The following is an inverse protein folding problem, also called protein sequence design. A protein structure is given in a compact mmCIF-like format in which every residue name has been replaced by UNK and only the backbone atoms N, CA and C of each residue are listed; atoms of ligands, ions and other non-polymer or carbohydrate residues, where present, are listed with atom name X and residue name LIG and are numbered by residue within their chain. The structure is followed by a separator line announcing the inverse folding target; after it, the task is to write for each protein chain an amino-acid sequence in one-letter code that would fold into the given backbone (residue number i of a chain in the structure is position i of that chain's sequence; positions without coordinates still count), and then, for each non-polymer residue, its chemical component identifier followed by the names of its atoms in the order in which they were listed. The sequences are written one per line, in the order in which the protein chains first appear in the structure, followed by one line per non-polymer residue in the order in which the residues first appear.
data_IF_765711793408
#
_entry.id   IF_765711793408
#
_cell.length_a   1.000
_cell.length_b   1.000
_cell.length_c   1.000
_cell.angle_alpha   90.00
_cell.angle_beta   90.00
_cell.angle_gamma   90.00
#
_symmetry.space_group_name_H-M   'P 1'
#
loop_
_entity.id
_entity.type
_entity.pdbx_description
1 polymer ?
#
# COMPACT_ATOMS: atom_id res chain seq x y z
N UNK A 1 -9.93 -48.17 74.69
CA UNK A 1 -9.45 -48.19 76.06
C UNK A 1 -7.88 -49.01 76.20
N UNK A 2 -7.20 -47.98 76.90
CA UNK A 2 -5.94 -48.28 77.88
C UNK A 2 -4.27 -48.44 76.54
N UNK A 3 -3.83 -47.21 77.14
CA UNK A 3 -2.09 -46.59 76.57
C UNK A 3 -1.02 -47.70 77.06
N UNK A 4 -0.13 -47.36 77.00
CA UNK A 4 1.22 -47.37 78.01
C UNK A 4 1.79 -48.74 77.19
N UNK A 5 3.21 -49.26 77.04
CA UNK A 5 4.15 -48.32 77.79
C UNK A 5 5.78 -48.79 77.04
N UNK A 6 6.31 -47.79 76.82
CA UNK A 6 7.94 -47.45 76.48
C UNK A 6 8.51 -48.50 76.34
N UNK A 7 9.97 -48.22 75.81
CA UNK A 7 11.61 -48.23 75.88
C UNK A 7 12.16 -49.10 76.11
N UNK A 8 13.32 -49.40 75.59
CA UNK A 8 14.71 -49.25 75.67
C UNK A 8 15.56 -48.68 74.52
N UNK A 9 16.69 -48.35 74.76
CA UNK A 9 18.17 -48.01 74.43
C UNK A 9 19.06 -49.07 74.28
N UNK A 10 20.11 -49.19 73.17
CA UNK A 10 21.45 -49.51 73.40
C UNK A 10 22.45 -49.43 72.48
N UNK A 11 23.21 -48.28 72.48
CA UNK A 11 24.25 -47.76 71.37
C UNK A 11 25.54 -48.87 71.44
N UNK A 12 26.34 -49.33 71.28
CA UNK A 12 27.30 -50.30 71.09
C UNK A 12 28.04 -49.61 70.02
N UNK A 13 29.73 -48.65 70.06
CA UNK A 13 30.47 -48.19 69.38
C UNK A 13 31.85 -49.70 68.84
N UNK A 14 32.57 -49.22 67.88
CA UNK A 14 33.98 -50.15 67.43
C UNK A 14 33.90 -50.95 66.08
N UNK A 15 34.46 -50.81 65.37
CA UNK A 15 35.96 -50.25 65.19
C UNK A 15 35.88 -50.31 63.39
N UNK A 16 36.59 -49.23 62.53
CA UNK A 16 37.48 -49.31 61.66
C UNK A 16 38.91 -50.00 62.38
N UNK A 17 39.95 -50.48 60.97
CA UNK A 17 39.94 -49.71 59.78
C UNK A 17 40.54 -50.78 58.42
N UNK A 18 40.62 -50.33 57.18
CA UNK A 18 42.13 -50.11 56.04
C UNK A 18 41.81 -52.22 55.70
N UNK A 19 41.83 -51.97 54.37
CA UNK A 19 42.43 -51.32 53.52
C UNK A 19 42.14 -52.30 51.69
N UNK A 20 41.90 -51.92 50.79
CA UNK A 20 42.21 -52.22 49.51
C UNK A 20 41.42 -51.81 48.75
N UNK A 21 42.89 -51.12 47.75
CA UNK A 21 43.00 -50.95 46.37
C UNK A 21 41.71 -51.37 44.99
N UNK A 22 40.71 -50.45 44.62
CA UNK A 22 41.09 -50.91 42.98
C UNK A 22 39.88 -49.47 42.53
N UNK A 23 40.92 -49.09 41.78
CA UNK A 23 39.81 -47.83 40.72
C UNK A 23 39.24 -48.73 39.57
N UNK A 24 38.26 -48.72 39.29
CA UNK A 24 37.73 -48.70 37.57
C UNK A 24 36.42 -47.84 37.26
N UNK A 25 37.10 -47.42 35.94
CA UNK A 25 36.05 -46.23 35.32
C UNK A 25 34.65 -47.03 35.39
N UNK A 26 34.04 -46.41 35.68
CA UNK A 26 32.44 -46.21 34.94
C UNK A 26 31.76 -44.74 34.79
N UNK A 27 31.36 -44.98 33.22
CA UNK A 27 31.05 -43.70 32.48
C UNK A 27 29.77 -42.96 32.92
N UNK A 28 30.71 -41.53 32.92
CA UNK A 28 30.17 -40.31 33.09
C UNK A 28 28.68 -40.19 31.46
N UNK A 29 28.15 -41.07 30.92
CA UNK A 29 27.16 -41.13 30.07
C UNK A 29 26.65 -39.06 30.36
N UNK A 30 27.13 -37.82 29.93
CA UNK A 30 27.06 -36.80 29.55
C UNK A 30 25.36 -36.88 28.54
N UNK A 31 24.34 -36.91 29.11
CA UNK A 31 23.18 -36.76 28.51
C UNK A 31 23.19 -35.25 27.61
N UNK A 32 23.81 -35.13 26.00
CA UNK A 32 24.14 -34.04 25.86
C UNK A 32 22.34 -33.94 24.77
N UNK A 33 21.82 -33.02 26.38
CA UNK A 33 20.23 -33.19 25.55
C UNK A 33 20.68 -32.13 23.76
N UNK A 34 20.65 -32.54 22.97
CA UNK A 34 20.19 -32.31 21.54
C UNK A 34 18.96 -31.23 21.31
N UNK A 35 19.01 -29.84 22.25
CA UNK A 35 18.13 -29.03 22.37
C UNK A 35 18.15 -28.61 20.42
N UNK A 36 17.24 -29.71 19.68
CA UNK A 36 16.70 -29.43 18.70
C UNK A 36 16.56 -27.90 18.65
N UNK A 37 17.14 -27.07 17.77
CA UNK A 37 16.31 -25.29 17.92
C UNK A 37 14.83 -25.69 17.64
N UNK A 38 13.98 -25.09 18.93
CA UNK A 38 12.77 -25.10 18.47
C UNK A 38 12.80 -24.07 16.98
N UNK A 39 12.59 -24.43 15.93
CA UNK A 39 11.87 -23.99 15.01
C UNK A 39 11.05 -23.19 14.95
N UNK A 40 10.45 -22.18 16.02
CA UNK A 40 8.84 -21.35 15.63
C UNK A 40 8.79 -21.07 14.68
N UNK A 41 7.62 -22.40 14.41
CA UNK A 41 6.96 -21.87 13.10
C UNK A 41 6.55 -20.39 12.69
N UNK A 42 6.88 -19.89 12.08
CA UNK A 42 6.46 -18.55 11.55
C UNK A 42 5.53 -18.91 10.93
N UNK A 43 4.45 -18.30 11.49
CA UNK A 43 3.00 -17.85 11.17
C UNK A 43 3.11 -17.12 10.09
N UNK A 44 3.20 -18.06 8.45
CA UNK A 44 2.96 -17.23 7.52
C UNK A 44 1.96 -15.98 7.72
N UNK A 45 2.31 -14.99 6.99
CA UNK A 45 1.27 -13.85 6.89
C UNK A 45 -0.01 -14.73 6.30
N UNK A 46 -1.04 -13.22 6.89
CA UNK A 46 -2.49 -13.87 6.67
C UNK A 46 -2.96 -13.96 4.74
N UNK A 47 -2.06 -12.77 4.57
CA UNK A 47 -1.48 -12.90 2.86
C UNK A 47 -0.98 -13.56 2.23
N UNK A 48 -0.06 -13.80 3.19
CA UNK A 48 1.12 -14.85 1.93
C UNK A 48 2.52 -13.97 2.67
N UNK A 49 3.60 -14.46 1.80
CA UNK A 49 4.57 -14.01 1.71
C UNK A 49 5.07 -12.84 0.08
N UNK A 50 5.83 -12.20 0.22
CA UNK A 50 5.90 -11.66 -1.25
C UNK A 50 6.86 -12.11 -2.55
N UNK A 51 8.05 -13.50 -1.76
CA UNK A 51 8.54 -14.12 -2.51
C UNK A 51 7.97 -14.87 -3.37
N UNK A 52 8.74 -15.05 -4.68
CA UNK A 52 8.12 -16.05 -5.44
C UNK A 52 8.84 -16.39 -6.72
N UNK A 53 8.54 -16.84 -7.78
CA UNK A 53 9.54 -17.61 -8.74
C UNK A 53 9.69 -16.35 -10.02
N UNK A 54 9.21 -15.29 -9.80
CA UNK A 54 9.18 -14.07 -10.97
C UNK A 54 8.75 -12.89 -10.67
N UNK A 55 9.07 -12.06 -10.23
CA UNK A 55 9.26 -10.81 -8.92
C UNK A 55 9.56 -11.18 -7.67
N UNK A 56 9.07 -10.19 -6.76
CA UNK A 56 8.07 -9.59 -7.47
C UNK A 56 8.76 -7.79 -7.65
N UNK A 57 8.56 -7.16 -9.00
CA UNK A 57 8.94 -6.17 -9.52
C UNK A 57 8.56 -4.92 -8.88
N UNK A 58 9.08 -3.92 -8.79
CA UNK A 58 8.59 -2.22 -8.95
C UNK A 58 7.93 -2.10 -10.01
N UNK A 59 6.34 -1.28 -10.08
CA UNK A 59 5.85 -0.98 -11.01
C UNK A 59 6.38 0.12 -11.70
N UNK A 60 6.57 1.67 -10.30
CA UNK A 60 7.40 2.85 -10.98
C UNK A 60 8.57 2.40 -11.94
N UNK A 61 8.82 1.50 -12.46
CA UNK A 61 10.26 1.13 -13.00
C UNK A 61 10.04 0.07 -14.06
N UNK A 62 8.43 0.19 -14.26
CA UNK A 62 8.05 -0.58 -15.63
C UNK A 62 8.64 -0.22 -16.88
N UNK A 63 8.19 0.96 -16.90
CA UNK A 63 8.57 1.95 -18.00
C UNK A 63 10.03 2.12 -18.30
N UNK A 64 11.04 1.91 -17.53
CA UNK A 64 12.59 1.80 -17.56
C UNK A 64 13.45 1.41 -17.49
N UNK A 65 13.64 0.23 -16.16
CA UNK A 65 14.56 -0.60 -15.49
C UNK A 65 13.67 -1.56 -15.63
N UNK A 66 12.51 -1.94 -16.21
CA UNK A 66 12.13 -3.20 -16.14
C UNK A 66 11.54 -3.74 -16.99
N UNK A 67 11.37 -2.57 -18.53
CA UNK A 67 10.63 -2.52 -20.03
C UNK A 67 10.15 -4.04 -20.13
N UNK A 68 11.32 -4.90 -20.02
CA UNK A 68 11.38 -6.24 -20.69
C UNK A 68 10.44 -7.14 -20.05
N UNK A 69 10.39 -6.98 -18.56
CA UNK A 69 9.92 -7.95 -17.65
C UNK A 69 8.19 -7.71 -17.55
N UNK A 70 8.14 -6.09 -17.54
CA UNK A 70 6.69 -5.92 -17.91
C UNK A 70 5.63 -6.28 -19.37
N UNK A 71 6.44 -6.29 -19.89
CA UNK A 71 5.91 -6.32 -21.68
C UNK A 71 5.98 -7.92 -21.64
N UNK A 72 6.41 -8.59 -20.99
CA UNK A 72 6.11 -9.89 -20.41
C UNK A 72 4.95 -10.41 -19.68
N UNK A 73 5.01 -9.50 -18.67
CA UNK A 73 3.92 -9.99 -17.89
C UNK A 73 2.56 -9.43 -18.39
N UNK A 74 2.20 -8.15 -19.08
CA UNK A 74 1.44 -7.74 -19.57
C UNK A 74 0.99 -8.11 -20.65
N UNK A 75 1.84 -8.56 -21.50
CA UNK A 75 1.37 -9.33 -22.75
C UNK A 75 0.98 -11.08 -22.81
N UNK A 76 1.19 -11.31 -21.44
CA UNK A 76 0.49 -13.00 -21.31
C UNK A 76 -0.50 -12.89 -20.34
N UNK A 77 -0.34 -11.63 -19.13
CA UNK A 77 -1.33 -11.89 -18.12
C UNK A 77 -2.02 -10.38 -17.72
N UNK A 78 -1.94 -9.49 -18.42
CA UNK A 78 -2.52 -8.52 -18.45
C UNK A 78 -2.76 -7.70 -19.71
N UNK A 79 -3.60 -8.37 -20.50
CA UNK A 79 -4.33 -8.12 -21.94
C UNK A 79 -5.43 -6.47 -21.52
N UNK A 80 -5.78 -6.18 -22.85
CA UNK A 80 -6.66 -4.89 -22.53
C UNK A 80 -8.37 -6.02 -22.20
N UNK A 81 -8.41 -7.46 -22.79
CA UNK A 81 -9.58 -7.81 -22.04
C UNK A 81 -9.54 -8.20 -20.39
N UNK A 82 -8.38 -8.35 -19.68
CA UNK A 82 -8.32 -8.36 -18.59
C UNK A 82 -7.84 -7.02 -17.69
N UNK A 83 -7.40 -6.02 -18.38
CA UNK A 83 -7.21 -4.75 -18.00
C UNK A 83 -9.15 -4.43 -17.58
N UNK A 84 -9.80 -4.19 -18.68
CA UNK A 84 -11.12 -4.16 -18.74
C UNK A 84 -12.45 -5.37 -17.56
N UNK A 85 -11.39 -5.91 -17.35
CA UNK A 85 -12.21 -7.26 -16.47
C UNK A 85 -12.91 -8.38 -16.89
N UNK A 86 -13.00 -8.25 -18.08
CA UNK A 86 -14.04 -8.91 -19.22
C UNK A 86 -13.55 -10.45 -18.70
N UNK A 87 -12.26 -11.03 -19.56
CA UNK A 87 -12.11 -12.20 -19.32
C UNK A 87 -10.43 -12.66 -19.47
N UNK A 88 -9.93 -13.54 -18.73
CA UNK A 88 -8.34 -14.11 -18.52
C UNK A 88 -7.94 -13.96 -20.05
N UNK A 89 -6.67 -14.22 -20.38
CA UNK A 89 -5.86 -14.65 -21.58
C UNK A 89 -5.55 -16.15 -21.23
N UNK A 90 -4.37 -16.37 -20.50
CA UNK A 90 -3.87 -17.71 -20.37
C UNK A 90 -4.24 -18.42 -19.11
N UNK A 91 -5.47 -18.14 -18.29
CA UNK A 91 -6.26 -18.41 -16.85
C UNK A 91 -7.36 -17.81 -16.77
N UNK A 92 -8.30 -18.29 -15.57
CA UNK A 92 -8.91 -16.84 -15.20
C UNK A 92 -8.75 -15.86 -15.53
N UNK A 93 -9.83 -14.95 -15.20
CA UNK A 93 -9.87 -13.43 -15.18
C UNK A 93 -8.65 -13.15 -13.92
N UNK A 94 -9.45 -14.07 -12.73
CA UNK A 94 -8.64 -13.70 -11.39
C UNK A 94 -7.60 -14.17 -11.81
N UNK A 95 -7.29 -15.55 -11.83
CA UNK A 95 -5.94 -15.65 -11.89
C UNK A 95 -4.79 -15.02 -13.03
N UNK A 96 -4.97 -14.36 -13.86
CA UNK A 96 -4.21 -13.35 -14.73
C UNK A 96 -3.92 -12.33 -14.01
N UNK A 97 -5.03 -11.53 -13.09
CA UNK A 97 -4.67 -10.46 -12.51
C UNK A 97 -3.74 -10.87 -11.09
N UNK A 98 -4.10 -12.52 -10.26
CA UNK A 98 -2.79 -12.78 -9.45
C UNK A 98 -2.03 -12.61 -9.78
N UNK A 99 -1.45 -13.35 -11.47
CA UNK A 99 0.05 -13.35 -11.49
C UNK A 99 0.43 -12.05 -11.93
N UNK A 100 -0.38 -11.26 -12.62
CA UNK A 100 0.31 -9.96 -12.81
C UNK A 100 0.60 -9.01 -11.53
N UNK A 101 -0.30 -8.93 -9.94
CA UNK A 101 -0.16 -8.50 -8.96
C UNK A 101 0.75 -9.35 -7.89
N UNK A 102 1.17 -10.54 -8.56
CA UNK A 102 2.02 -11.65 -7.69
C UNK A 102 3.68 -11.02 -8.49
N UNK A 103 4.09 -10.96 -9.85
CA UNK A 103 5.03 -10.24 -10.45
C UNK A 103 5.53 -8.81 -10.03
N UNK A 104 4.24 -8.08 -10.21
CA UNK A 104 4.24 -6.61 -9.64
C UNK A 104 2.81 -6.11 -8.82
N UNK A 105 3.56 -6.33 -7.30
CA UNK A 105 2.81 -6.45 -6.62
C UNK A 105 1.56 -4.62 -6.38
N UNK A 106 2.39 -3.71 -6.69
CA UNK A 106 2.02 -2.53 -6.85
C UNK A 106 1.76 -1.49 -8.03
N UNK A 107 1.32 -2.87 -9.31
CA UNK A 107 0.47 -2.45 -10.17
C UNK A 107 -0.46 -1.58 -10.45
N UNK A 108 -0.74 -0.43 -10.70
CA UNK A 108 -1.33 0.45 -10.19
C UNK A 108 -2.67 0.03 -11.25
N UNK A 109 -2.53 -0.31 -12.48
CA UNK A 109 -3.84 -0.56 -13.42
C UNK A 109 -4.60 -2.11 -12.73
N UNK A 110 -3.69 -2.90 -12.89
CA UNK A 110 -4.45 -4.45 -12.15
C UNK A 110 -4.99 -4.09 -10.87
N UNK A 111 -4.56 -3.20 -10.06
CA UNK A 111 -4.97 -2.88 -8.64
C UNK A 111 -5.98 -1.98 -8.75
N UNK A 112 -6.38 -1.27 -9.67
CA UNK A 112 -7.28 -0.57 -10.25
C UNK A 112 -8.65 -1.18 -10.51
N UNK A 113 -8.50 -2.66 -11.85
CA UNK A 113 -9.18 -3.86 -12.18
C UNK A 113 -9.70 -4.23 -10.85
N UNK A 114 -8.65 -4.86 -9.92
CA UNK A 114 -9.24 -5.49 -8.70
C UNK A 114 -10.01 -5.04 -7.93
N UNK A 115 -10.75 -3.58 -8.05
CA UNK A 115 -11.52 -2.43 -7.49
C UNK A 115 -12.83 -3.01 -8.08
N UNK A 116 -12.02 -2.70 -9.67
CA UNK A 116 -13.99 -2.40 -10.78
C UNK A 116 -14.19 -4.07 -10.23
N UNK A 117 -13.86 -4.56 -10.27
CA UNK A 117 -14.27 -6.20 -10.89
C UNK A 117 -15.01 -7.03 -9.44
N UNK A 118 -14.12 -6.37 -8.46
CA UNK A 118 -14.51 -6.66 -7.06
C UNK A 118 -16.01 -6.14 -6.49
N UNK A 119 -16.45 -4.95 -7.27
CA UNK A 119 -17.17 -3.98 -6.74
C UNK A 119 -18.43 -4.83 -7.46
N UNK A 120 -18.45 -5.71 -8.74
CA UNK A 120 -19.69 -6.16 -8.98
C UNK A 120 -20.20 -7.31 -7.90
N UNK A 121 -19.71 -8.26 -7.57
CA UNK A 121 -19.87 -8.42 -5.94
C UNK A 121 -19.05 -8.08 -4.59
N UNK A 122 -19.92 -6.88 -4.11
CA UNK A 122 -19.64 -6.65 -2.86
C UNK A 122 -19.14 -7.27 -1.76
N UNK A 123 -19.96 -8.66 -1.62
CA UNK A 123 -20.36 -9.15 -0.68
C UNK A 123 -19.01 -10.40 -0.60
N UNK A 124 -18.60 -10.67 -1.74
CA UNK A 124 -17.77 -11.90 -1.91
C UNK A 124 -15.96 -11.14 -1.59
N UNK A 125 -15.59 -11.93 -0.83
CA UNK A 125 -13.59 -11.68 -0.32
C UNK A 125 -13.24 -11.78 -1.21
N UNK A 126 -13.58 -12.79 -2.56
CA UNK A 126 -12.42 -12.85 -3.33
C UNK A 126 -13.28 -12.29 -4.99
N UNK A 127 -12.50 -12.09 -5.83
CA UNK A 127 -12.53 -12.05 -7.41
C UNK A 127 -13.49 -13.25 -7.54
N UNK A 128 -14.03 -13.40 -8.94
CA UNK A 128 -14.90 -14.63 -9.46
C UNK A 128 -13.67 -15.49 -10.17
N UNK A 129 -13.71 -16.73 -9.39
CA UNK A 129 -12.97 -17.68 -9.72
C UNK A 129 -11.33 -17.42 -9.08
N UNK A 130 -11.47 -16.21 -8.29
CA UNK A 130 -9.67 -15.99 -7.54
C UNK A 130 -9.73 -17.02 -6.19
N UNK A 131 -8.22 -17.42 -5.78
CA UNK A 131 -8.27 -18.05 -4.72
C UNK A 131 -7.91 -17.31 -3.68
N UNK A 132 -7.13 -16.03 -4.28
CA UNK A 132 -6.77 -15.10 -3.04
C UNK A 132 -8.04 -13.67 -2.66
N UNK A 133 -8.11 -13.50 -1.11
CA UNK A 133 -8.77 -11.85 -1.26
C UNK A 133 -8.70 -10.99 -1.50
N UNK A 134 -9.72 -10.03 -1.74
CA UNK A 134 -9.27 -9.04 -2.62
C UNK A 134 -8.00 -8.14 -1.98
N UNK A 135 -8.49 -7.90 -0.34
CA UNK A 135 -7.38 -7.14 0.44
C UNK A 135 -6.36 -7.25 0.47
N UNK A 136 -5.85 -8.50 0.20
CA UNK A 136 -4.64 -9.20 -0.11
C UNK A 136 -3.75 -8.61 -1.12
N UNK A 137 -4.53 -7.96 -2.26
CA UNK A 137 -3.56 -7.98 -3.21
C UNK A 137 -3.59 -6.55 -2.58
N UNK A 138 -4.17 -5.29 -1.86
CA UNK A 138 -3.92 -4.23 -1.31
C UNK A 138 -2.56 -4.62 -0.33
N UNK A 139 -2.89 -5.15 0.58
CA UNK A 139 -1.49 -5.70 1.61
C UNK A 139 -0.66 -5.58 1.40
N UNK A 140 -0.28 -6.84 0.27
CA UNK A 140 0.96 -7.09 -0.80
C UNK A 140 1.85 -5.88 -1.41
N UNK A 141 1.06 -5.24 -1.76
CA UNK A 141 1.15 -3.88 -2.75
C UNK A 141 1.91 -2.90 -1.89
N UNK A 142 1.19 -2.22 -0.33
CA UNK A 142 1.65 -1.70 0.60
C UNK A 142 2.70 -2.44 0.91
N UNK A 143 2.80 -3.63 1.42
CA UNK A 143 4.23 -4.52 2.00
C UNK A 143 5.52 -4.25 1.21
N UNK A 144 5.38 -4.28 0.08
CA UNK A 144 6.03 -4.47 -1.03
C UNK A 144 6.85 -2.84 -1.69
N UNK A 145 5.85 -1.76 -1.66
CA UNK A 145 6.05 -0.50 -1.76
C UNK A 145 5.56 0.51 -0.79
N UNK A 146 5.72 0.40 0.64
CA UNK A 146 4.85 1.48 1.56
C UNK A 146 5.22 3.11 1.18
N UNK A 147 6.38 3.45 0.12
CA UNK A 147 6.36 4.47 0.05
C UNK A 147 5.58 5.32 -1.90
N UNK A 148 4.71 4.15 -2.09
CA UNK A 148 3.91 4.12 -3.40
C UNK A 148 2.99 4.87 -3.08
N UNK A 149 2.57 6.59 -3.38
CA UNK A 149 1.07 6.92 -3.23
C UNK A 149 0.49 6.33 -3.71
N UNK A 150 0.18 5.75 -4.87
CA UNK A 150 -0.84 5.35 -6.00
C UNK A 150 -0.90 4.08 -5.08
N UNK A 151 -0.66 3.12 -4.87
CA UNK A 151 -0.60 1.73 -3.39
C UNK A 151 -2.22 2.14 -2.94
N UNK A 152 -1.59 2.99 -1.57
CA UNK A 152 -2.30 3.51 -0.57
C UNK A 152 -3.81 4.42 -1.41
N UNK A 153 -3.51 5.27 -1.96
CA UNK A 153 -4.39 5.70 -2.74
C UNK A 153 -6.03 4.79 -3.10
N UNK A 154 -5.24 3.68 -4.15
CA UNK A 154 -5.96 2.34 -4.51
C UNK A 154 -6.46 1.51 -3.65
N UNK A 155 -5.67 1.30 -2.40
CA UNK A 155 -5.80 0.57 -1.41
C UNK A 155 -6.98 1.53 -0.56
N UNK A 156 -7.56 2.79 -0.11
CA UNK A 156 -8.08 3.96 0.42
C UNK A 156 -9.66 3.28 -0.23
N UNK A 157 -9.26 3.70 -1.84
CA UNK A 157 -10.56 3.75 -2.48
C UNK A 157 -11.40 2.05 -2.72
N UNK A 158 -10.53 0.82 -2.68
CA UNK A 158 -11.06 -0.17 -1.73
C UNK A 158 -11.56 -0.53 -0.73
N UNK A 159 -11.33 -0.02 0.13
CA UNK A 159 -11.87 -0.13 1.25
C UNK A 159 -13.00 1.04 2.04
N UNK A 160 -12.88 2.23 0.87
CA UNK A 160 -14.11 2.46 1.19
C UNK A 160 -15.58 2.31 0.34
N UNK A 161 -14.84 0.87 -0.89
CA UNK A 161 -15.94 0.13 -1.70
C UNK A 161 -16.39 -0.65 -0.70
N UNK A 162 -16.01 -1.01 0.00
CA UNK A 162 -16.42 -1.91 1.17
C UNK A 162 -16.88 -1.54 2.75
N UNK A 163 -16.88 -0.01 2.94
CA UNK A 163 -17.33 0.89 3.48
C UNK A 163 -16.76 0.94 4.83
N UNK A 164 -15.32 0.55 4.76
CA UNK A 164 -14.50 0.58 5.51
C UNK A 164 -14.10 2.19 6.07
N UNK A 165 -14.25 2.95 6.01
CA UNK A 165 -14.07 4.31 6.21
C UNK A 165 -13.39 4.94 6.88
N UNK A 166 -12.98 4.44 7.88
CA UNK A 166 -11.87 4.65 9.61
C UNK A 166 -10.53 4.48 8.35
N UNK A 167 -10.68 3.16 7.95
CA UNK A 167 -9.21 2.57 7.33
C UNK A 167 -8.76 3.21 6.39
N UNK A 168 -10.18 3.50 5.17
CA UNK A 168 -9.89 4.52 4.19
C UNK A 168 -9.07 5.88 4.25
N UNK A 169 -9.68 6.34 5.04
CA UNK A 169 -9.24 8.00 5.74
C UNK A 169 -7.77 7.54 6.06
N UNK A 170 -7.30 6.76 6.86
CA UNK A 170 -5.77 6.61 7.15
C UNK A 170 -4.84 6.16 5.71
N UNK A 171 -5.35 5.86 4.84
CA UNK A 171 -4.51 5.38 3.54
C UNK A 171 -4.89 6.56 2.70
N UNK A 172 -5.44 7.27 2.57
CA UNK A 172 -5.48 8.45 2.02
C UNK A 172 -4.62 9.50 2.49
N UNK A 173 -4.72 9.57 3.78
CA UNK A 173 -3.71 10.45 4.54
C UNK A 173 -2.71 10.14 4.41
N UNK A 174 -2.02 9.15 4.38
CA UNK A 174 -1.00 8.32 3.60
C UNK A 174 -0.61 8.43 2.36
N UNK A 175 -1.03 8.39 1.30
CA UNK A 175 -0.94 8.48 -0.08
C UNK A 175 -0.89 10.62 -0.13
N UNK A 176 -1.54 11.44 0.49
CA UNK A 176 -1.34 12.44 0.36
C UNK A 176 0.33 13.36 1.42
N UNK A 177 0.38 12.18 2.31
CA UNK A 177 1.53 12.69 2.90
C UNK A 177 2.95 12.29 1.96
N UNK A 178 2.83 11.03 1.32
CA UNK A 178 3.84 10.79 -0.05
C UNK A 178 3.76 11.49 -1.17
N UNK A 179 2.72 12.15 -1.34
CA UNK A 179 2.43 12.98 -2.86
C UNK A 179 0.94 13.92 -2.37
N UNK A 180 0.94 15.05 -1.66
CA UNK A 180 0.87 16.31 -1.50
C UNK A 180 -0.20 16.83 -2.79
N UNK A 181 0.34 16.63 -4.10
CA UNK A 181 0.02 17.24 -5.26
C UNK A 181 -0.78 16.40 -6.68
N UNK A 182 -1.34 15.02 -5.65
CA UNK A 182 -2.15 14.20 -6.17
C UNK A 182 -3.97 15.12 -5.97
N UNK A 183 -4.61 15.15 -7.61
CA UNK A 183 -5.72 15.51 -7.70
C UNK A 183 -6.68 14.78 -6.85
N UNK A 184 -6.85 13.74 -7.60
CA UNK A 184 -7.60 12.05 -7.47
C UNK A 184 -7.62 11.83 -6.32
N UNK A 185 -6.08 12.16 -5.45
CA UNK A 185 -6.24 11.91 -4.26
C UNK A 185 -6.61 12.67 -2.91
N UNK A 186 -6.45 13.38 -2.92
CA UNK A 186 -6.87 15.28 -2.43
C UNK A 186 -8.47 15.01 -2.30
N UNK A 187 -9.22 14.56 -3.68
CA UNK A 187 -10.76 14.74 -3.92
C UNK A 187 -11.05 13.87 -3.36
N UNK A 188 -10.48 12.54 -2.97
CA UNK A 188 -11.03 11.30 -2.49
C UNK A 188 -10.79 11.36 -0.86
N UNK A 189 -9.76 12.00 -0.69
CA UNK A 189 -9.71 11.96 1.04
C UNK A 189 -11.08 13.84 1.18
N UNK A 190 -11.28 14.49 0.52
CA UNK A 190 -12.45 15.35 0.77
C UNK A 190 -13.25 14.81 0.79
N UNK A 191 -13.74 13.53 -0.07
CA UNK A 191 -15.16 13.31 0.11
C UNK A 191 -15.23 12.69 1.13
N UNK A 192 -14.23 11.69 1.88
CA UNK A 192 -13.93 10.79 3.57
C UNK A 192 -13.90 12.12 4.26
N UNK A 193 -13.46 12.57 4.36
CA UNK A 193 -13.69 13.78 5.06
C UNK A 193 -15.33 14.38 5.17
N UNK A 194 -15.85 14.58 4.31
CA UNK A 194 -17.02 15.01 3.91
C UNK A 194 -18.25 14.15 4.60
N UNK A 195 -18.39 13.01 4.35
CA UNK A 195 -18.43 12.01 4.75
C UNK A 195 -18.82 11.83 6.25
N UNK A 196 -17.40 12.23 6.81
CA UNK A 196 -16.66 12.12 8.22
C UNK A 196 -17.75 13.71 8.97
N UNK A 197 -17.94 13.75 8.39
CA UNK A 197 -18.79 15.82 8.60
C UNK A 197 -17.80 16.25 9.07
N UNK A 198 -16.67 16.08 8.93
CA UNK A 198 -15.58 17.21 8.69
C UNK A 198 -15.16 17.78 7.93
N UNK A 199 -16.19 19.42 7.58
CA UNK A 199 -16.35 19.97 6.69
C UNK A 199 -15.23 20.96 6.49
N UNK A 200 -14.57 21.36 7.33
CA UNK A 200 -12.94 22.25 6.91
C UNK A 200 -12.25 21.13 6.60
N UNK A 201 -11.89 20.30 6.93
CA UNK A 201 -10.95 19.08 5.76
C UNK A 201 -11.53 19.12 4.63
N UNK A 202 -13.01 19.00 4.81
CA UNK A 202 -13.56 18.23 3.12
C UNK A 202 -12.85 19.69 2.16
N UNK A 203 -13.75 20.50 2.66
CA UNK A 203 -13.95 21.96 1.75
C UNK A 203 -11.62 22.02 1.42
N UNK A 204 -10.79 21.82 2.43
CA UNK A 204 -9.20 22.11 2.31
C UNK A 204 -8.90 21.07 1.21
N UNK A 205 -9.36 19.89 1.12
CA UNK A 205 -8.75 19.20 0.56
C UNK A 205 -9.55 19.29 -1.28
N UNK A 206 -10.85 19.36 -1.26
CA UNK A 206 -11.55 19.54 -2.41
C UNK A 206 -10.92 20.72 -2.96
N UNK A 207 -10.56 21.96 -2.07
CA UNK A 207 -10.21 23.16 -2.93
C UNK A 207 -8.60 22.88 -3.63
N UNK A 208 -7.54 22.18 -2.72
CA UNK A 208 -6.24 21.90 -3.41
C UNK A 208 -6.71 20.47 -5.04
N UNK A 209 -7.54 19.79 -4.78
CA UNK A 209 -8.12 18.68 -5.99
C UNK A 209 -8.24 19.87 -6.92
N UNK A 210 -8.89 20.91 -7.18
CA UNK A 210 -9.70 21.64 -8.07
C UNK A 210 -8.24 22.74 -8.45
N UNK A 211 -7.56 23.24 -7.40
CA UNK A 211 -6.57 23.63 -8.01
C UNK A 211 -5.69 23.24 -8.78
N UNK A 212 -5.55 22.06 -8.43
CA UNK A 212 -4.58 20.76 -9.62
C UNK A 212 -5.46 20.46 -10.97
N UNK A 213 -6.69 21.05 -11.19
CA UNK A 213 -7.21 20.93 -12.50
C UNK A 213 -8.32 19.02 -12.32
N UNK A 214 -8.48 19.01 -11.31
CA UNK A 214 -9.27 17.74 -11.10
C UNK A 214 -10.63 17.98 -11.56
N UNK A 215 -11.28 17.30 -12.07
CA UNK A 215 -12.41 17.39 -13.29
C UNK A 215 -14.07 17.44 -13.00
N UNK A 216 -14.14 16.74 -11.52
CA UNK A 216 -15.49 16.36 -10.76
C UNK A 216 -15.51 17.04 -10.18
N UNK A 217 -16.86 17.53 -10.37
CA UNK A 217 -17.66 18.65 -9.41
C UNK A 217 -18.36 18.56 -7.98
N UNK A 218 -18.34 16.97 -7.97
CA UNK A 218 -19.19 16.57 -7.26
C UNK A 218 -18.80 16.69 -6.00
N UNK A 219 -17.93 16.66 -5.40
CA UNK A 219 -17.45 17.06 -4.11
C UNK A 219 -17.55 18.23 -3.66
N UNK A 220 -17.78 19.82 -4.49
CA UNK A 220 -17.97 21.02 -5.07
C UNK A 220 -19.73 21.12 -4.71
N UNK A 221 -20.09 20.25 -5.06
CA UNK A 221 -21.70 20.70 -5.28
C UNK A 221 -21.83 20.14 -4.17
N UNK A 222 -21.43 19.07 -3.39
CA UNK A 222 -21.93 18.57 -1.90
C UNK A 222 -21.74 19.59 -0.58
N UNK A 223 -20.23 20.64 -1.14
CA UNK A 223 -19.96 21.58 -0.06
C UNK A 223 -20.98 22.54 -0.07
N UNK A 224 -21.07 22.89 -1.44
CA UNK A 224 -22.23 24.14 -2.14
C UNK A 224 -23.63 23.73 -1.14
N UNK A 225 -23.90 23.16 -1.54
CA UNK A 225 -25.35 22.51 -0.32
C UNK A 225 -25.37 22.32 0.65
N UNK A 226 -24.38 22.04 1.51
CA UNK A 226 -24.19 22.04 2.63
C UNK A 226 -23.90 23.13 3.30
N UNK A 227 -23.15 24.17 2.26
CA UNK A 227 -23.25 25.93 2.78
C UNK A 227 -21.82 25.87 3.66
N UNK A 228 -20.67 25.09 3.36
CA UNK A 228 -19.63 24.84 3.91
C UNK A 228 -18.77 24.56 2.46
N UNK A 229 -18.75 25.33 1.29
CA UNK A 229 -17.88 25.64 0.85
C UNK A 229 -16.95 26.63 0.49
N UNK A 230 -16.18 27.13 1.09
CA UNK A 230 -15.06 28.47 0.98
C UNK A 230 -13.86 28.38 0.44
N UNK A 231 -14.12 29.11 -0.88
CA UNK A 231 -12.37 29.23 -1.76
C UNK A 231 -11.93 29.69 -1.27
N UNK A 232 -11.37 29.88 -0.24
CA UNK A 232 -10.72 31.14 0.64
C UNK A 232 -10.24 30.27 1.36
N UNK A 233 -10.52 28.67 1.77
CA UNK A 233 -9.80 28.45 2.90
C UNK A 233 -8.55 27.03 2.78
N UNK A 234 -7.99 27.32 1.32
CA UNK A 234 -7.22 26.11 1.15
C UNK A 234 -6.00 26.55 0.86
N UNK A 235 -4.76 25.98 1.64
CA UNK A 235 -3.48 26.69 1.11
C UNK A 235 -3.33 25.91 -0.49
N UNK A 236 -1.90 26.43 -1.30
CA UNK A 236 -1.91 26.65 -2.49
C UNK A 236 -1.12 24.85 -2.63
N UNK A 237 -1.65 23.90 -3.58
CA UNK A 237 -0.82 22.76 -3.73
C UNK A 237 0.97 23.20 -3.44
N UNK A 238 1.64 22.38 -3.12
CA UNK A 238 2.85 22.79 -3.03
C UNK A 238 3.93 22.42 -4.35
N UNK A 239 3.82 22.49 -5.60
CA UNK A 239 4.03 22.59 -6.72
C UNK A 239 3.72 23.78 -6.87
N UNK A 240 2.65 24.63 -6.84
CA UNK A 240 2.28 26.43 -6.77
C UNK A 240 2.71 26.81 -6.00
N UNK A 241 3.24 26.38 -4.42
CA UNK A 241 4.27 26.97 -3.71
C UNK A 241 5.70 27.07 -4.44
N UNK A 242 6.12 26.26 -4.87
CA UNK A 242 7.68 25.79 -5.56
C UNK A 242 7.49 27.19 -6.68
N UNK A 243 6.16 27.40 -7.72
CA UNK A 243 6.45 27.91 -8.67
C UNK A 243 6.63 29.53 -8.46
N UNK A 244 5.65 29.30 -7.25
CA UNK A 244 5.50 31.13 -6.82
C UNK A 244 7.14 31.96 -6.07
N UNK A 245 7.59 30.78 -5.26
CA UNK A 245 9.14 31.17 -4.65
C UNK A 245 10.47 31.29 -6.22
N UNK A 246 9.64 30.63 -6.84
CA UNK A 246 11.36 30.45 -8.41
C UNK A 246 10.43 31.41 -9.33
N UNK A 247 9.49 32.43 -9.24
CA UNK A 247 9.00 33.58 -9.98
C UNK A 247 9.26 34.69 -9.21
N UNK A 248 9.28 34.73 -7.90
CA UNK A 248 9.77 35.77 -6.80
C UNK A 248 11.12 35.83 -6.87
N UNK A 249 11.87 34.93 -6.81
CA UNK A 249 13.34 35.06 -7.15
C UNK A 249 13.78 35.65 -8.22
N UNK A 250 13.53 35.13 -9.40
CA UNK A 250 14.05 35.09 -10.71
C UNK A 250 13.06 37.10 -10.78
N UNK A 251 12.19 37.67 -10.58
CA UNK A 251 11.67 38.77 -10.55
C UNK A 251 12.33 39.85 -9.28
N UNK A 252 12.99 38.79 -8.15
CA UNK A 252 14.55 39.47 -7.49
C UNK A 252 15.42 39.91 -8.25
N UNK A 253 15.78 39.28 -9.07
CA UNK A 253 17.29 38.88 -10.07
C UNK A 253 17.18 40.17 -11.20
N UNK A 254 15.37 40.22 -11.64
CA UNK A 254 15.22 41.44 -12.76
C UNK A 254 15.67 42.80 -12.07
N UNK A 255 15.20 43.21 -10.47
CA UNK A 255 15.45 44.34 -10.41
C UNK A 255 17.09 44.38 -9.59
N UNK A 256 17.79 43.49 -9.92
CA UNK A 256 19.78 44.32 -10.04
C UNK A 256 19.52 44.53 -11.45
N UNK A 257 19.75 46.15 -11.29
CA UNK A 257 20.79 46.69 -12.78
C UNK A 257 21.81 45.90 -13.61
N UNK A 258 21.66 45.18 -14.97
CA UNK A 258 23.01 44.88 -15.11
C UNK A 258 23.71 45.55 -15.28
N UNK A 259 25.37 44.71 -14.84
CA UNK A 259 27.17 45.39 -15.02
C UNK A 259 27.28 45.11 -16.78
N UNK A 260 27.05 46.44 -17.33
CA UNK A 260 27.28 46.75 -19.03
C UNK A 260 28.37 44.92 -19.41
N UNK A 261 27.74 44.94 -20.61
CA UNK A 261 28.23 44.16 -20.99
C UNK A 261 29.75 43.72 -21.67
N UNK A 262 30.13 42.87 -21.49
CA UNK A 262 31.71 42.38 -22.18
C UNK A 262 31.12 41.48 -23.65
N UNK A 263 31.98 41.70 -24.80
CA UNK A 263 31.58 40.71 -25.55
C UNK A 263 32.24 39.64 -25.79
N UNK A 264 31.24 38.18 -25.94
CA UNK A 264 32.18 37.15 -26.11
C UNK A 264 31.40 36.09 -26.16
N UNK A 265 31.22 35.25 -27.62
CA UNK A 265 31.22 34.22 -28.70
C UNK A 265 29.63 33.36 -27.91
N UNK A 266 28.82 33.26 -29.19
CA UNK A 266 27.96 32.30 -29.11
C UNK A 266 28.57 30.69 -29.14
N UNK A 267 26.83 30.14 -28.65
CA UNK A 267 26.91 28.54 -29.38
C UNK A 267 25.54 28.32 -28.40
N UNK A 268 24.47 27.59 -29.73
CA UNK A 268 23.11 27.15 -29.86
C UNK A 268 22.96 25.93 -30.28
N UNK A 269 21.66 25.25 -30.20
CA UNK A 269 20.97 24.96 -28.96
C UNK A 269 20.78 23.02 -28.76
N UNK A 270 20.52 22.55 -28.06
CA UNK A 270 20.10 21.41 -27.62
C UNK A 270 18.63 20.74 -27.43
N UNK A 271 17.82 20.70 -28.05
CA UNK A 271 16.20 20.63 -27.75
C UNK A 271 15.82 19.47 -27.12
N UNK A 272 15.39 19.97 -25.50
CA UNK A 272 14.42 18.84 -24.72
C UNK A 272 13.14 18.57 -25.50
N UNK A 273 12.55 17.69 -25.10
CA UNK A 273 11.47 17.15 -25.44
C UNK A 273 10.47 16.64 -24.42
N UNK A 274 9.00 17.16 -24.90
CA UNK A 274 8.01 17.34 -23.54
C UNK A 274 7.31 15.99 -23.37
N UNK A 275 7.10 15.85 -21.66
CA UNK A 275 7.06 15.09 -21.07
C UNK A 275 5.05 14.77 -21.49
N UNK A 276 4.46 13.72 -21.28
CA UNK A 276 2.73 13.69 -21.75
C UNK A 276 2.41 13.34 -20.57
N UNK A 277 1.22 13.64 -20.42
CA UNK A 277 0.53 13.45 -18.76
C UNK A 277 -0.38 11.72 -19.30
N UNK A 278 -0.19 11.07 -17.71
CA UNK A 278 -0.86 9.54 -17.92
C UNK A 278 -2.24 9.98 -18.11
N UNK A 279 -3.15 9.50 -18.44
CA UNK A 279 -4.82 9.36 -19.01
C UNK A 279 -5.38 9.08 -17.53
N UNK A 280 -6.40 10.02 -17.55
CA UNK A 280 -7.14 10.03 -16.35
C UNK A 280 -7.78 8.26 -16.61
N UNK A 281 -8.57 8.19 -15.71
CA UNK A 281 -9.61 6.59 -15.86
C UNK A 281 -10.51 7.51 -16.68
N UNK A 282 -11.42 6.56 -17.46
CA UNK A 282 -12.75 7.01 -18.19
C UNK A 282 -13.86 6.65 -17.63
N UNK A 283 -14.86 8.09 -16.91
CA UNK A 283 -15.78 7.90 -16.80
C UNK A 283 -16.98 6.80 -17.57
N UNK A 284 -17.53 5.48 -16.68
CA UNK A 284 -19.02 5.42 -17.49
C UNK A 284 -19.88 5.92 -17.37
N UNK A 285 -20.59 6.29 -18.11
CA UNK A 285 -22.09 7.09 -17.91
C UNK A 285 -22.79 6.21 -16.72
N UNK A 286 -24.08 6.37 -16.13
CA UNK A 286 -24.99 6.19 -14.96
C UNK A 286 -26.05 5.29 -16.03
N UNK A 287 -26.41 3.62 -15.26
CA UNK A 287 -27.58 3.25 -15.98
C UNK A 287 -28.42 4.04 -15.81
N UNK A 288 -29.06 3.96 -17.02
CA UNK A 288 -30.49 4.76 -17.73
C UNK A 288 -31.95 3.84 -16.61
N UNK A 289 -32.20 4.46 -15.96
CA UNK A 289 -34.04 3.98 -15.22
C UNK A 289 -34.99 3.22 -16.36
N UNK A 290 -35.33 1.82 -16.05
CA UNK A 290 -36.15 0.96 -16.88
C UNK A 290 -37.78 1.90 -17.45
N UNK A 291 -37.58 1.71 -18.19
CA UNK A 291 -39.28 2.41 -18.88
C UNK A 291 -40.33 1.78 -18.81
N UNK A 292 -40.95 1.91 -18.24
CA UNK A 292 -42.59 1.91 -17.54
C UNK A 292 -43.21 1.21 -19.10
N UNK A 293 -43.46 0.24 -19.24
CA UNK A 293 -44.62 -0.70 -20.21
C UNK A 293 -45.61 -0.37 -19.55
N UNK A 294 -46.69 0.43 -20.18
CA UNK A 294 -48.17 0.53 -19.95
C UNK A 294 -48.90 -1.08 -20.60
#
# INVERSE_FOLDING_TARGET
MMEMDMSKHTLTHHRRPRTALAAALLAMTAAASLALPAHAARKEPYCGNLDNAYGPYDYRKGATELEFNLKLVEGAHFTADVENGIKGRSSTLAGDIDYTLRAFPNHAVALSTVIRVASRDKKSLFLPGGTRPVECYFDRAVRFAPDDPSTHTLYGSYLLSVGREAEALLKYQTAVQLDPDNPSTNYNLGLVYYKNKDMVNANKYAQIAYALEFPLPGLKNLLVQAGKWDPSAAPAPESLKKKGKGEEAAAAEEGKAPPAPDAGKADAPGQAAPATPAAAPATQPAPAAPAKTN
#
